data_IF_028910327690
#
_entry.id   IF_028910327690
#
_cell.length_a   1.000
_cell.length_b   1.000
_cell.length_c   1.000
_cell.angle_alpha   90.00
_cell.angle_beta   90.00
_cell.angle_gamma   90.00
#
_symmetry.space_group_name_H-M   'P 1'
#
loop_
_entity.id
_entity.type
_entity.pdbx_description
1 polymer ?
#
# COMPACT_ATOMS: atom_id res chain seq x y z
N UNK A 1 -1.88 -7.62 -3.92
CA UNK A 1 -1.07 -6.84 -4.19
C UNK A 1 -1.32 -5.83 -3.23
N UNK A 2 -0.38 -5.41 -2.32
CA UNK A 2 -0.85 -4.27 -1.48
C UNK A 2 -1.22 -2.98 -2.11
N UNK A 3 -2.30 -2.31 -1.88
CA UNK A 3 -2.07 -1.03 -2.99
C UNK A 3 -2.46 -0.13 -1.49
N UNK A 4 -2.60 1.06 -1.86
CA UNK A 4 -2.39 2.37 -0.15
C UNK A 4 -3.35 1.87 0.86
N UNK A 5 -4.62 1.53 0.91
CA UNK A 5 -5.49 0.80 2.25
C UNK A 5 -4.61 -0.24 2.78
N UNK A 6 -4.32 -1.11 2.17
CA UNK A 6 -2.98 -2.11 2.61
C UNK A 6 -1.82 -2.19 3.38
N UNK A 7 -1.39 -0.94 2.59
CA UNK A 7 0.27 -0.04 2.89
C UNK A 7 -0.43 0.80 4.61
N UNK A 8 -1.77 1.60 4.94
CA UNK A 8 -1.96 2.52 5.70
C UNK A 8 -2.07 1.29 6.60
N UNK A 9 -2.72 -0.03 6.48
CA UNK A 9 -3.27 -0.81 7.53
C UNK A 9 -2.01 -1.75 8.56
N UNK A 10 -0.98 -1.12 7.28
CA UNK A 10 0.53 -1.72 7.88
C UNK A 10 1.03 -0.77 8.54
N UNK A 11 1.29 0.26 7.89
CA UNK A 11 1.43 1.81 8.93
C UNK A 11 1.17 1.82 10.30
N UNK A 12 -0.64 1.88 10.31
CA UNK A 12 -1.28 2.00 11.90
C UNK A 12 -0.59 0.92 12.37
N UNK A 13 -0.71 -0.58 12.03
CA UNK A 13 0.19 -1.60 12.52
C UNK A 13 1.20 -1.34 13.43
N UNK A 14 1.88 -0.84 13.01
CA UNK A 14 3.50 0.06 13.46
C UNK A 14 3.21 1.01 14.47
N UNK A 15 2.10 1.89 14.51
CA UNK A 15 1.98 3.43 15.05
C UNK A 15 1.31 2.53 16.33
N UNK A 16 0.84 1.78 16.35
CA UNK A 16 -0.14 1.01 17.51
C UNK A 16 0.97 0.43 18.07
N UNK A 17 1.65 -0.53 17.43
CA UNK A 17 2.58 -1.37 18.40
C UNK A 17 4.00 -1.73 18.69
N UNK A 18 4.53 -1.07 17.88
CA UNK A 18 6.32 -0.99 17.37
C UNK A 18 7.26 0.54 17.66
N UNK A 19 6.14 1.22 18.16
CA UNK A 19 6.82 2.83 18.36
C UNK A 19 7.18 2.61 20.10
N UNK A 20 8.59 3.58 19.88
CA UNK A 20 9.35 3.97 20.98
C UNK A 20 9.83 2.63 21.72
N UNK A 21 10.34 1.68 21.32
CA UNK A 21 10.32 0.52 21.81
C UNK A 21 12.20 0.28 21.39
N UNK A 22 13.22 0.47 22.24
CA UNK A 22 14.02 0.20 22.40
C UNK A 22 15.12 -0.82 21.15
N UNK A 23 15.03 -1.09 20.46
CA UNK A 23 15.90 -2.08 19.20
C UNK A 23 17.15 -2.53 19.70
N UNK A 24 16.87 -4.19 19.61
CA UNK A 24 18.15 -4.40 20.59
C UNK A 24 18.95 -5.15 19.49
N UNK A 25 18.34 -5.76 18.08
CA UNK A 25 19.17 -6.46 17.21
C UNK A 25 18.37 -6.40 16.03
N UNK A 26 18.65 -6.61 14.99
CA UNK A 26 17.77 -6.26 13.39
C UNK A 26 18.68 -7.66 12.37
N UNK A 27 17.45 -8.63 12.20
CA UNK A 27 17.88 -8.99 10.82
C UNK A 27 17.38 -8.59 9.42
N UNK A 28 18.42 -8.34 9.49
CA UNK A 28 18.87 -7.79 7.25
C UNK A 28 19.43 -8.62 6.63
N UNK A 29 19.57 -9.73 6.71
CA UNK A 29 20.67 -10.94 6.14
C UNK A 29 19.77 -11.09 4.42
N UNK A 30 18.20 -10.76 4.32
CA UNK A 30 18.28 -10.81 3.26
C UNK A 30 18.52 -10.21 2.09
N UNK A 31 19.69 -10.47 1.46
CA UNK A 31 19.83 -9.30 0.47
C UNK A 31 19.46 -8.96 -0.75
N UNK A 32 17.98 -9.23 -1.38
CA UNK A 32 17.31 -8.85 -2.20
C UNK A 32 16.38 -7.84 -1.57
N UNK A 33 15.93 -8.15 -0.18
CA UNK A 33 14.82 -7.15 0.50
C UNK A 33 15.34 -5.70 0.80
N UNK A 34 16.80 -6.41 1.50
CA UNK A 34 17.29 -5.38 2.04
C UNK A 34 18.44 -4.29 1.17
N UNK A 35 18.46 -4.54 -0.22
CA UNK A 35 19.14 -4.05 -1.36
C UNK A 35 18.84 -2.63 -1.25
N UNK A 36 19.80 -1.62 -1.35
CA UNK A 36 21.24 -1.78 -1.86
C UNK A 36 22.13 -2.52 -0.31
N UNK A 37 21.75 -2.31 0.66
CA UNK A 37 22.56 -2.69 1.66
C UNK A 37 23.24 -3.88 1.72
N UNK A 38 24.31 -3.76 2.25
CA UNK A 38 25.32 -5.30 2.28
C UNK A 38 24.29 -5.97 3.78
N UNK A 39 24.19 -6.95 4.21
CA UNK A 39 23.54 -7.65 5.53
C UNK A 39 24.64 -7.29 6.40
N UNK A 40 23.90 -6.61 8.05
CA UNK A 40 24.21 -5.80 8.64
C UNK A 40 24.57 -4.42 9.01
N UNK A 41 24.48 -3.86 7.79
CA UNK A 41 24.45 -2.25 7.64
C UNK A 41 23.24 -2.05 8.02
N UNK A 42 21.92 -2.22 7.94
CA UNK A 42 20.53 -1.67 8.65
C UNK A 42 20.61 -1.92 9.76
N UNK A 43 21.63 -3.20 10.25
CA UNK A 43 21.58 -3.52 11.64
C UNK A 43 22.29 -2.53 12.68
N UNK A 44 23.54 -2.25 11.65
CA UNK A 44 24.14 -1.50 12.69
C UNK A 44 23.81 0.17 12.60
N UNK A 45 23.02 0.48 12.15
CA UNK A 45 22.24 1.84 11.69
C UNK A 45 20.88 2.29 12.79
N UNK A 46 20.13 1.36 13.22
CA UNK A 46 19.11 0.94 13.55
C UNK A 46 19.52 0.65 15.45
N UNK A 47 20.06 -0.64 15.31
CA UNK A 47 20.48 -0.83 16.76
C UNK A 47 20.92 -0.08 17.86
N UNK A 48 19.85 0.19 19.48
CA UNK A 48 20.53 1.10 19.99
C UNK A 48 18.97 2.16 19.91
N UNK A 49 18.67 2.90 18.78
CA UNK A 49 17.77 3.43 18.40
C UNK A 49 16.13 3.00 19.08
N UNK A 50 15.43 4.05 18.76
CA UNK A 50 13.84 3.40 18.85
C UNK A 50 12.99 4.50 17.16
N UNK A 51 11.95 3.49 17.04
CA UNK A 51 10.70 3.74 16.15
C UNK A 51 10.51 4.86 16.76
N UNK A 52 10.14 6.17 16.20
CA UNK A 52 9.43 7.12 16.67
C UNK A 52 7.72 7.61 16.13
N UNK A 53 7.76 7.79 14.65
CA UNK A 53 6.67 7.62 14.26
C UNK A 53 6.27 7.02 12.86
N UNK A 54 5.38 7.00 11.98
CA UNK A 54 5.54 5.56 11.16
C UNK A 54 4.02 6.47 10.28
N UNK A 55 4.79 6.95 8.79
CA UNK A 55 4.37 7.60 7.86
C UNK A 55 4.39 7.14 6.66
N UNK A 56 3.54 7.44 5.68
CA UNK A 56 2.96 6.58 4.58
C UNK A 56 2.59 7.91 3.20
N UNK A 57 3.19 7.35 2.53
CA UNK A 57 2.97 8.15 0.80
C UNK A 57 2.53 7.22 0.15
N UNK A 58 1.38 6.97 -0.24
CA UNK A 58 0.93 6.07 -1.40
C UNK A 58 1.24 4.40 -1.44
N UNK A 59 2.35 3.76 -1.93
CA UNK A 59 2.41 2.18 -1.14
C UNK A 59 3.83 1.99 -0.66
N UNK A 60 4.15 3.36 -0.21
CA UNK A 60 5.58 3.79 0.36
C UNK A 60 5.43 4.24 1.69
N UNK A 61 5.72 3.20 2.69
CA UNK A 61 5.64 3.84 3.96
C UNK A 61 7.43 3.72 4.97
N UNK A 62 7.33 4.77 5.90
CA UNK A 62 8.96 4.91 6.65
C UNK A 62 8.72 5.20 8.18
N UNK A 63 9.28 4.94 8.35
CA UNK A 63 9.73 5.00 9.97
C UNK A 63 10.71 5.85 10.44
N UNK A 64 10.56 6.97 11.61
CA UNK A 64 11.61 7.58 11.51
C UNK A 64 12.46 7.34 12.69
N UNK A 65 13.62 7.36 13.56
CA UNK A 65 14.12 7.10 14.24
C UNK A 65 14.76 8.12 15.15
N UNK A 66 14.98 7.63 16.26
CA UNK A 66 15.46 8.17 17.19
C UNK A 66 17.25 8.28 17.38
N UNK A 67 17.66 9.33 18.50
CA UNK A 67 19.50 9.00 18.58
C UNK A 67 19.61 7.83 19.06
N UNK A 68 21.01 7.30 19.00
CA UNK A 68 21.70 5.82 19.76
C UNK A 68 21.06 6.08 21.42
N UNK A 69 20.44 4.95 21.42
CA UNK A 69 20.56 5.19 23.91
C UNK A 69 19.23 6.29 24.00
N UNK A 70 18.57 6.78 23.36
CA UNK A 70 17.71 7.59 23.24
C UNK A 70 17.59 9.79 23.33
N UNK A 71 19.09 9.69 22.58
CA UNK A 71 19.58 11.03 21.97
C UNK A 71 18.22 11.59 21.45
N UNK A 72 18.15 13.23 21.48
CA UNK A 72 16.80 13.63 20.56
C UNK A 72 17.10 13.14 19.16
N UNK A 73 18.64 13.45 18.79
CA UNK A 73 19.49 13.24 17.33
C UNK A 73 18.37 12.43 16.18
N UNK A 74 18.13 13.43 15.60
CA UNK A 74 16.98 12.44 14.58
C UNK A 74 18.09 11.12 13.89
N UNK A 75 17.91 10.01 13.77
CA UNK A 75 18.35 8.99 13.12
C UNK A 75 18.06 8.60 11.64
N UNK A 76 18.52 7.93 11.06
CA UNK A 76 18.27 7.88 9.44
C UNK A 76 16.62 7.16 9.28
N UNK A 77 16.01 7.61 8.31
CA UNK A 77 14.59 6.85 8.14
C UNK A 77 14.32 5.73 7.78
N UNK A 78 13.78 4.81 8.29
CA UNK A 78 13.50 3.30 7.87
C UNK A 78 12.19 3.13 7.24
N UNK A 79 12.72 2.88 5.20
CA UNK A 79 11.52 2.56 4.61
C UNK A 79 11.13 1.28 4.72
N UNK A 80 10.20 1.15 4.39
CA UNK A 80 9.50 -0.26 4.11
C UNK A 80 8.57 -0.46 2.73
N UNK A 81 8.66 -1.27 2.10
CA UNK A 81 7.93 -1.25 0.91
C UNK A 81 7.34 -2.69 1.25
N UNK A 82 5.17 -2.93 0.77
CA UNK A 82 5.42 -4.26 0.48
C UNK A 82 5.41 -5.34 -0.64
N UNK A 83 6.20 -4.82 -1.42
CA UNK A 83 5.80 -5.93 -2.56
C UNK A 83 4.59 -6.06 -3.58
N UNK A 84 4.37 -7.65 -3.21
CA UNK A 84 3.06 -8.03 -3.78
C UNK A 84 2.20 -8.55 -2.88
N UNK A 85 2.92 -8.93 -1.52
CA UNK A 85 2.23 -9.77 -0.78
C UNK A 85 3.04 -9.45 0.33
N UNK A 86 3.97 -8.58 0.75
CA UNK A 86 4.25 -7.85 1.93
C UNK A 86 2.87 -7.76 3.05
N UNK A 87 3.46 -8.38 4.76
CA UNK A 87 2.50 -8.39 5.84
C UNK A 87 3.43 -7.42 6.46
N UNK A 88 3.46 -6.49 7.74
CA UNK A 88 3.62 -6.46 8.97
C UNK A 88 3.28 -7.11 10.04
N UNK A 89 3.90 -7.80 10.85
CA UNK A 89 3.74 -8.48 11.93
C UNK A 89 4.13 -7.74 13.19
N UNK A 90 3.43 -7.47 14.02
CA UNK A 90 4.55 -7.24 15.16
C UNK A 90 4.37 -7.90 16.69
N UNK A 91 5.01 -8.08 17.17
CA UNK A 91 4.74 -9.27 18.20
C UNK A 91 5.01 -8.37 19.50
N UNK A 92 3.97 -8.17 20.36
CA UNK A 92 3.82 -7.39 21.87
C UNK A 92 5.25 -8.12 22.70
N UNK A 93 5.35 -7.46 23.82
CA UNK A 93 6.43 -8.39 24.84
C UNK A 93 5.33 -9.29 25.57
N UNK A 94 3.93 -9.23 25.65
CA UNK A 94 3.22 -10.73 26.04
C UNK A 94 2.74 -11.44 24.87
N UNK A 95 3.26 -11.68 23.62
CA UNK A 95 3.06 -12.45 22.78
C UNK A 95 2.09 -11.95 22.18
N UNK A 96 1.19 -11.32 22.27
CA UNK A 96 0.21 -10.69 21.53
C UNK A 96 1.01 -10.30 20.40
N UNK A 97 -0.15 -10.95 19.05
CA UNK A 97 0.67 -10.76 17.33
C UNK A 97 -0.67 -9.55 16.78
N UNK A 98 0.05 -8.52 16.45
CA UNK A 98 -0.82 -7.57 15.63
C UNK A 98 -0.30 -7.57 13.70
N UNK A 99 -0.80 -7.16 13.23
CA UNK A 99 -0.94 -7.48 11.80
C UNK A 99 -1.58 -6.51 10.91
N UNK A 100 -0.48 -6.18 10.06
CA UNK A 100 -1.12 -5.01 8.88
C UNK A 100 -0.86 -5.31 7.42
N UNK A 101 -1.30 -5.08 6.45
CA UNK A 101 -0.61 -5.03 5.02
C UNK A 101 -1.56 -5.75 3.91
N UNK A 102 -1.11 -6.61 3.35
CA UNK A 102 -1.65 -7.53 2.28
C UNK A 102 -3.04 -8.73 3.10
N UNK A 103 -4.20 -8.12 2.83
CA UNK A 103 -4.98 -9.23 3.57
C UNK A 103 -5.83 -9.51 2.57
N UNK A 104 -5.98 -11.16 2.82
CA UNK A 104 -6.41 -12.28 1.67
C UNK A 104 -7.95 -12.46 2.33
N UNK A 105 -8.89 -11.69 2.38
CA UNK A 105 -10.55 -11.85 2.41
C UNK A 105 -10.46 -12.55 3.25
N UNK A 106 -10.94 -12.71 4.62
CA UNK A 106 -11.60 -13.58 5.69
C UNK A 106 -10.83 -14.43 6.10
N UNK A 107 -9.56 -15.12 5.16
CA UNK A 107 -9.41 -16.30 5.47
C UNK A 107 -7.84 -16.25 7.20
N UNK A 108 -8.14 -15.24 7.38
CA UNK A 108 -7.13 -14.57 8.59
C UNK A 108 -8.08 -14.50 9.97
N UNK A 109 -9.37 -14.09 9.90
CA UNK A 109 -10.38 -13.54 11.00
C UNK A 109 -10.86 -15.03 11.86
N UNK A 110 -10.88 -15.95 11.34
CA UNK A 110 -11.51 -16.90 12.23
C UNK A 110 -10.61 -18.05 12.95
N UNK A 111 -9.74 -17.65 14.01
CA UNK A 111 -8.92 -18.81 14.85
C UNK A 111 -8.80 -20.29 14.88
N UNK A 112 -8.74 -20.33 13.14
CA UNK A 112 -8.03 -21.38 12.88
C UNK A 112 -6.64 -21.38 12.71
N UNK A 113 -5.47 -22.26 13.36
CA UNK A 113 -4.26 -22.75 13.12
C UNK A 113 -4.01 -21.79 12.08
N UNK A 114 -3.28 -20.80 12.18
CA UNK A 114 -2.26 -20.48 10.60
C UNK A 114 -1.49 -21.25 9.90
N UNK A 115 -1.79 -21.90 8.74
CA UNK A 115 -0.89 -22.89 7.89
C UNK A 115 0.13 -22.24 7.52
N UNK A 116 0.31 -21.04 7.64
CA UNK A 116 1.24 -19.95 6.68
C UNK A 116 2.41 -19.32 7.29
N UNK A 117 2.32 -19.94 8.66
CA UNK A 117 3.20 -18.62 9.46
C UNK A 117 4.82 -19.48 9.24
N UNK A 118 5.00 -19.65 8.14
CA UNK A 118 6.65 -20.43 8.24
C UNK A 118 7.56 -19.11 8.53
N UNK A 119 8.38 -19.33 9.09
CA UNK A 119 9.56 -18.27 9.80
C UNK A 119 10.19 -17.81 8.21
N UNK A 120 10.68 -18.61 7.60
CA UNK A 120 11.25 -18.71 6.73
C UNK A 120 10.69 -17.76 5.37
N UNK A 121 9.83 -16.99 5.61
CA UNK A 121 9.59 -16.04 5.00
C UNK A 121 9.69 -14.57 5.81
N UNK A 122 10.10 -14.40 7.09
CA UNK A 122 10.30 -13.10 8.18
C UNK A 122 11.24 -12.42 7.00
N UNK A 123 11.40 -11.36 6.44
CA UNK A 123 12.43 -11.34 5.57
C UNK A 123 13.38 -9.72 5.68
N UNK A 124 13.20 -9.46 6.92
CA UNK A 124 13.32 -8.38 7.97
C UNK A 124 12.95 -8.42 9.49
N UNK A 125 13.39 -8.65 10.48
CA UNK A 125 13.19 -8.79 11.47
C UNK A 125 13.74 -7.52 12.93
N UNK A 126 13.34 -6.84 13.04
CA UNK A 126 13.63 -5.92 14.40
C UNK A 126 13.27 -6.95 15.66
N UNK A 127 14.25 -6.92 16.36
CA UNK A 127 13.73 -7.46 17.60
C UNK A 127 14.07 -6.33 18.86
N UNK A 128 13.15 -6.17 19.99
CA UNK A 128 12.93 -5.02 20.89
C UNK A 128 14.18 -5.31 22.14
N UNK A 129 14.00 -4.46 23.06
CA UNK A 129 14.47 -5.42 24.22
C UNK A 129 13.80 -5.42 25.46
N UNK A 130 12.38 -5.70 25.38
CA UNK A 130 11.21 -5.75 25.80
C UNK A 130 10.93 -7.51 25.60
N UNK A 131 11.82 -7.76 24.36
CA UNK A 131 11.65 -9.24 23.89
C UNK A 131 10.54 -9.31 23.00
N UNK A 132 9.70 -8.99 22.18
CA UNK A 132 8.81 -8.56 20.53
C UNK A 132 9.34 -8.23 19.97
N UNK A 133 9.19 -8.15 18.59
CA UNK A 133 9.26 -8.07 16.96
C UNK A 133 8.76 -7.04 16.56
N UNK A 134 9.11 -6.67 15.69
CA UNK A 134 8.65 -6.31 13.87
C UNK A 134 8.86 -7.03 13.13
N UNK A 135 8.49 -7.50 12.13
CA UNK A 135 8.91 -8.44 10.74
C UNK A 135 8.09 -7.93 9.36
N UNK A 136 8.83 -8.10 8.68
CA UNK A 136 8.06 -7.80 7.17
C UNK A 136 8.20 -9.53 6.92
N UNK A 137 7.07 -10.06 6.73
CA UNK A 137 6.73 -11.16 6.02
C UNK A 137 6.60 -11.01 4.86
N UNK A 138 7.02 -11.82 3.68
CA UNK A 138 6.82 -11.41 2.05
C UNK A 138 7.46 -13.12 1.36
N UNK A 139 6.04 -13.89 1.22
CA UNK A 139 6.36 -15.36 0.70
C UNK A 139 7.13 -14.48 -0.41
N UNK A 140 7.33 -13.66 -1.13
CA UNK A 140 7.10 -13.53 -2.66
C UNK A 140 8.56 -12.63 -2.78
N UNK A 141 9.11 -12.28 -1.58
CA UNK A 141 10.51 -11.44 -1.83
C UNK A 141 10.42 -10.57 -2.62
N UNK A 142 9.41 -9.73 -2.88
CA UNK A 142 9.48 -9.19 -3.65
C UNK A 142 9.08 -6.94 -3.05
N UNK A 143 9.59 -7.44 -1.26
CA UNK A 143 9.04 -6.05 -0.71
C UNK A 143 10.43 -6.04 -0.89
N UNK A 144 10.68 -4.38 0.13
CA UNK A 144 12.14 -3.49 0.40
C UNK A 144 11.85 -3.11 1.66
N UNK A 145 13.28 -2.79 1.84
CA UNK A 145 13.77 -2.37 3.03
C UNK A 145 15.03 -1.25 2.70
N UNK A 146 14.82 -0.37 3.62
CA UNK A 146 15.68 0.74 2.89
C UNK A 146 16.05 2.05 3.99
N UNK A 147 17.25 2.31 4.23
CA UNK A 147 17.45 3.58 5.46
C UNK A 147 17.18 4.64 4.33
N UNK A 148 16.91 5.69 4.74
CA UNK A 148 16.96 6.96 4.03
C UNK A 148 16.32 6.86 2.39
N UNK A 149 15.14 6.58 2.20
CA UNK A 149 14.52 6.38 1.00
C UNK A 149 14.06 7.15 0.58
N UNK A 150 14.42 7.26 -1.08
CA UNK A 150 13.95 8.29 -2.25
C UNK A 150 12.59 8.22 -2.01
N UNK A 151 11.87 9.15 -1.81
CA UNK A 151 10.69 9.17 -2.15
C UNK A 151 9.88 10.82 -3.02
N UNK A 152 11.02 11.29 -3.24
CA UNK A 152 10.73 12.43 -4.60
C UNK A 152 10.30 12.59 -5.85
N UNK A 153 9.85 11.51 -5.93
CA UNK A 153 9.58 10.87 -7.25
C UNK A 153 8.61 10.51 -7.02
N UNK A 154 7.66 10.17 -5.81
CA UNK A 154 6.17 9.86 -5.53
C UNK A 154 5.32 11.59 -5.53
N UNK A 155 3.93 11.61 -6.79
CA UNK A 155 3.12 12.22 -6.55
C UNK A 155 2.48 12.34 -5.28
N UNK A 156 1.55 13.55 -5.06
CA UNK A 156 0.62 13.70 -3.63
C UNK A 156 -0.06 12.43 -3.58
N UNK A 157 -0.27 12.01 -2.55
CA UNK A 157 -0.85 10.67 -1.99
C UNK A 157 -2.72 10.66 -2.03
N UNK A 158 -2.99 9.56 -2.75
CA UNK A 158 -4.66 9.07 -3.44
C UNK A 158 -5.47 9.52 -2.10
N UNK A 159 -5.10 9.27 -0.96
CA UNK A 159 -5.86 9.99 0.53
C UNK A 159 -6.34 11.29 0.63
N UNK A 160 -6.00 12.22 0.10
CA UNK A 160 -5.76 13.73 0.50
C UNK A 160 -5.23 14.21 -0.87
N UNK A 161 -5.29 14.33 -1.64
CA UNK A 161 -4.81 14.87 -2.72
C UNK A 161 -5.91 15.92 -3.29
N UNK A 162 -5.61 16.74 -3.47
CA UNK A 162 -7.07 18.09 -3.71
C UNK A 162 -7.14 17.91 -4.69
N UNK A 163 -8.81 18.13 -5.17
CA UNK A 163 -9.41 18.20 -6.49
C UNK A 163 -8.48 18.85 -7.85
N UNK A 164 -8.47 20.06 -7.16
CA UNK A 164 -7.50 20.74 -8.87
C UNK A 164 -6.06 20.24 -8.83
N UNK A 165 -5.08 20.01 -7.80
CA UNK A 165 -3.88 19.07 -7.86
C UNK A 165 -4.43 17.81 -9.10
N UNK A 166 -4.98 17.07 -8.66
CA UNK A 166 -5.37 15.84 -9.32
C UNK A 166 -5.73 16.22 -10.64
N UNK A 167 -6.83 17.26 -10.85
CA UNK A 167 -7.44 17.18 -12.04
C UNK A 167 -6.05 18.15 -13.23
N UNK A 168 -5.45 18.58 -12.42
CA UNK A 168 -3.79 19.15 -13.63
C UNK A 168 -2.66 18.24 -13.73
N UNK A 169 -2.43 16.68 -13.07
CA UNK A 169 -1.41 16.33 -12.65
C UNK A 169 -2.41 15.12 -14.19
N UNK A 170 -3.57 14.92 -13.76
CA UNK A 170 -3.86 13.42 -14.33
C UNK A 170 -4.39 14.12 -15.75
N UNK A 171 -4.86 15.40 -15.99
CA UNK A 171 -5.10 15.92 -17.40
C UNK A 171 -4.24 16.45 -18.54
N UNK A 172 -2.65 16.19 -17.59
CA UNK A 172 -1.62 16.23 -19.27
C UNK A 172 -1.43 14.81 -19.84
N UNK A 173 -1.22 15.31 -21.15
CA UNK A 173 -1.21 14.52 -22.29
C UNK A 173 -2.17 13.58 -22.42
N UNK A 174 -2.47 12.28 -23.10
CA UNK A 174 -3.68 11.74 -23.80
C UNK A 174 -3.12 10.08 -23.43
N UNK A 175 -3.11 9.63 -22.44
CA UNK A 175 -2.65 8.77 -21.74
C UNK A 175 -4.10 8.45 -21.59
N UNK A 176 -4.57 7.11 -21.53
CA UNK A 176 -5.88 6.06 -20.95
C UNK A 176 -5.98 7.04 -19.80
N UNK A 177 -6.99 7.28 -18.91
CA UNK A 177 -7.21 7.35 -17.53
C UNK A 177 -7.19 6.68 -16.29
N UNK A 178 -7.11 5.82 -16.64
CA UNK A 178 -6.41 4.44 -16.24
C UNK A 178 -5.01 4.69 -15.67
N UNK A 179 -4.33 4.45 -16.96
CA UNK A 179 -2.87 4.43 -17.11
C UNK A 179 -2.11 5.75 -16.01
N UNK A 180 -2.83 6.78 -16.16
CA UNK A 180 -2.41 7.97 -15.37
C UNK A 180 -2.45 7.57 -13.95
N UNK A 181 -3.92 6.92 -13.39
CA UNK A 181 -4.21 6.66 -12.38
C UNK A 181 -2.77 5.79 -11.48
N UNK A 182 -2.45 4.38 -12.64
CA UNK A 182 -1.48 3.67 -11.91
C UNK A 182 -0.12 4.25 -11.60
N UNK A 183 0.20 5.34 -12.31
CA UNK A 183 1.51 6.47 -12.24
C UNK A 183 1.31 6.75 -11.14
N UNK A 184 2.44 6.39 -10.21
CA UNK A 184 2.94 6.94 -8.76
C UNK A 184 3.40 8.49 -9.04
N UNK A 185 3.68 8.59 -9.95
CA UNK A 185 4.40 9.85 -9.65
C UNK A 185 3.27 11.11 -10.28
N UNK A 186 1.79 10.55 -10.45
CA UNK A 186 1.00 11.71 -11.16
C UNK A 186 0.28 11.87 -9.66
N UNK A 187 0.03 10.12 -9.32
CA UNK A 187 -0.92 10.00 -7.40
C UNK A 187 -0.28 9.12 -6.95
N UNK A 188 0.00 8.89 -5.66
CA UNK A 188 0.89 7.75 -5.15
C UNK A 188 -0.57 7.12 -4.58
N UNK A 189 -0.05 5.70 -4.57
CA UNK A 189 -0.95 4.92 -3.99
C UNK A 189 -2.37 3.85 -4.94
N UNK A 190 -2.60 4.35 -5.77
CA UNK A 190 -3.44 4.05 -6.59
C UNK A 190 -2.74 2.39 -7.46
N UNK A 191 -3.52 1.38 -6.86
CA UNK A 191 -3.56 0.18 -8.13
C UNK A 191 -3.88 -0.41 -8.72
N UNK A 192 -4.26 -1.43 -9.44
CA UNK A 192 -5.02 -2.12 -10.12
C UNK A 192 -6.83 -2.22 -10.09
N UNK A 193 -6.64 -2.61 -8.37
CA UNK A 193 -8.33 -2.67 -8.00
C UNK A 193 -8.87 -1.29 -7.32
N UNK A 194 -7.82 -0.46 -6.75
CA UNK A 194 -8.72 0.89 -6.26
C UNK A 194 -9.07 1.54 -7.78
N UNK A 195 -7.91 1.54 -9.02
CA UNK A 195 -8.29 2.59 -9.73
C UNK A 195 -9.50 1.82 -10.83
N UNK A 196 -9.82 0.56 -10.89
CA UNK A 196 -11.00 0.08 -11.51
C UNK A 196 -11.98 0.11 -10.80
N UNK A 197 -12.05 0.54 -9.50
CA UNK A 197 -13.31 0.81 -8.16
C UNK A 197 -13.66 2.46 -8.59
N UNK A 198 -12.49 3.09 -8.97
CA UNK A 198 -12.16 4.48 -8.80
C UNK A 198 -12.82 4.73 -9.89
N UNK A 199 -12.52 4.07 -11.09
CA UNK A 199 -13.41 4.53 -12.49
C UNK A 199 -14.75 4.06 -12.99
N UNK A 200 -15.26 2.87 -12.02
CA UNK A 200 -16.54 2.71 -12.25
C UNK A 200 -17.37 3.46 -11.11
N UNK A 201 -17.08 3.84 -9.83
CA UNK A 201 -17.84 4.78 -9.01
C UNK A 201 -17.49 6.28 -10.09
N UNK A 202 -17.07 6.87 -10.69
CA UNK A 202 -16.70 7.88 -11.47
C UNK A 202 -17.58 7.99 -12.52
N UNK A 203 -18.05 6.78 -13.42
CA UNK A 203 -18.98 5.65 -14.31
C UNK A 203 -17.74 6.63 -15.69
N UNK A 204 -16.26 6.22 -15.56
CA UNK A 204 -15.10 6.64 -16.56
C UNK A 204 -14.71 5.51 -17.09
N UNK A 205 -14.59 5.17 -18.44
CA UNK A 205 -14.45 4.27 -19.40
C UNK A 205 -12.65 4.33 -18.96
N UNK A 206 -12.18 2.99 -18.62
CA UNK A 206 -10.73 3.17 -18.47
C UNK A 206 -9.71 3.10 -19.44
N UNK A 207 -10.14 3.97 -20.18
CA UNK A 207 -9.17 3.72 -22.02
C UNK A 207 -9.87 5.25 -22.46
N UNK A 208 -10.47 5.79 -21.64
CA UNK A 208 -10.86 6.97 -22.35
C UNK A 208 -9.87 8.18 -22.09
N UNK A 209 -8.93 9.11 -23.10
CA UNK A 209 -8.03 9.81 -22.87
C UNK A 209 -8.08 11.08 -22.19
N UNK A 210 -7.35 10.87 -21.17
CA UNK A 210 -7.34 12.15 -20.45
C UNK A 210 -7.82 13.64 -21.02
N UNK A 211 -7.20 13.92 -22.24
CA UNK A 211 -7.53 15.17 -22.35
C UNK A 211 -8.52 15.29 -23.18
N UNK A 212 -9.57 14.29 -23.12
CA UNK A 212 -11.18 14.54 -23.42
C UNK A 212 -12.09 14.64 -22.29
N UNK A 213 -11.23 14.10 -20.91
CA UNK A 213 -12.13 14.81 -19.89
C UNK A 213 -12.82 15.92 -20.09
N UNK A 214 -13.76 16.27 -19.44
CA UNK A 214 -14.39 16.97 -19.26
C UNK A 214 -13.68 17.65 -17.28
N UNK A 215 -13.94 19.10 -17.60
CA UNK A 215 -13.94 19.57 -15.87
C UNK A 215 -14.50 18.89 -14.39
N UNK A 216 -16.29 18.54 -15.15
CA UNK A 216 -17.13 17.97 -13.96
C UNK A 216 -16.67 16.50 -14.23
N UNK A 217 -16.15 15.69 -15.08
CA UNK A 217 -15.38 14.67 -14.51
C UNK A 217 -14.39 14.26 -13.97
N UNK A 218 -13.48 15.24 -14.23
CA UNK A 218 -12.40 15.32 -12.77
C UNK A 218 -12.71 15.59 -12.07
N UNK A 219 -13.42 16.57 -11.40
CA UNK A 219 -13.81 16.74 -10.43
C UNK A 219 -14.70 15.07 -9.46
N UNK A 220 -15.60 14.29 -10.27
CA UNK A 220 -16.36 12.94 -10.08
C UNK A 220 -15.29 12.05 -10.07
N UNK A 221 -13.84 12.26 -10.71
CA UNK A 221 -12.65 11.05 -10.67
C UNK A 221 -12.46 11.47 -9.35
N UNK A 222 -12.07 12.46 -8.90
CA UNK A 222 -11.31 12.95 -7.56
C UNK A 222 -12.47 12.72 -6.32
N UNK A 223 -13.60 12.58 -6.27
CA UNK A 223 -14.30 12.52 -5.37
C UNK A 223 -14.89 11.01 -5.16
N UNK A 224 -14.79 10.11 -6.56
CA UNK A 224 -14.70 8.33 -6.30
C UNK A 224 -13.53 8.36 -6.13
N UNK A 225 -12.46 8.57 -6.20
CA UNK A 225 -10.66 8.04 -5.68
C UNK A 225 -10.83 8.49 -3.81
N UNK A 226 -11.60 9.56 -3.46
CA UNK A 226 -11.17 9.51 -2.06
C UNK A 226 -12.64 9.16 -1.00
N UNK A 227 -13.72 8.38 -2.20
CA UNK A 227 -14.60 7.57 -1.45
C UNK A 227 -14.28 6.29 -1.63
N UNK A 228 -13.58 5.73 -2.60
CA UNK A 228 -12.91 4.39 -2.59
C UNK A 228 -12.03 4.34 -1.86
N UNK A 229 -10.94 4.79 -1.73
CA UNK A 229 -10.08 4.62 -0.76
C UNK A 229 -10.68 4.70 0.44
N UNK A 230 -11.22 5.80 1.03
CA UNK A 230 -11.66 5.65 1.90
C UNK A 230 -12.58 4.80 2.66
N UNK A 231 -13.07 4.01 1.73
CA UNK A 231 -14.55 2.75 1.71
C UNK A 231 -13.13 1.72 2.15
N UNK A 232 -12.37 1.47 1.07
CA UNK A 232 -11.26 0.48 1.47
C UNK A 232 -10.32 0.65 2.69
N UNK A 233 -10.25 1.53 3.05
CA UNK A 233 -9.20 1.72 4.49
C UNK A 233 -10.09 1.49 5.55
N UNK A 234 -11.24 1.94 5.78
CA UNK A 234 -12.57 1.16 6.56
C UNK A 234 -12.72 -0.12 6.56
N UNK A 235 -12.78 -0.82 5.08
CA UNK A 235 -13.64 -2.16 5.15
C UNK A 235 -12.56 -3.14 5.39
N UNK A 236 -11.21 -2.39 5.38
CA UNK A 236 -9.89 -3.84 5.64
C UNK A 236 -9.10 -4.19 4.01
N UNK A 237 -9.47 -3.39 3.07
CA UNK A 237 -8.67 -3.56 1.51
C UNK A 237 -9.56 -3.02 0.66
N UNK A 238 -8.48 -3.73 -0.53
CA UNK A 238 -9.04 -2.37 -2.06
C UNK A 238 -9.81 -3.82 -2.35
N UNK A 239 -10.33 -5.15 -2.08
CA UNK A 239 -11.04 -6.24 -2.05
C UNK A 239 -12.22 -6.13 -1.70
N UNK A 240 -13.02 -5.00 -1.02
CA UNK A 240 -13.92 -4.53 -0.23
C UNK A 240 -14.37 -4.27 -1.14
N UNK A 241 -14.41 -3.39 -2.54
CA UNK A 241 -15.06 -2.84 -3.83
C UNK A 241 -15.95 -2.99 -3.94
N UNK A 242 -17.08 -2.40 -4.12
CA UNK A 242 -18.33 -2.78 -4.77
C UNK A 242 -17.84 -3.73 -6.23
N UNK A 243 -17.09 -2.63 -7.13
CA UNK A 243 -17.22 -3.79 -8.60
C UNK A 243 -15.70 -4.98 -8.61
N UNK A 244 -15.31 -5.33 -7.20
CA UNK A 244 -13.99 -5.63 -7.55
C UNK A 244 -14.58 -7.54 -7.65
N UNK A 245 -15.39 -8.05 -7.01
CA UNK A 245 -15.95 -9.59 -7.25
C UNK A 245 -16.47 -9.67 -8.45
N UNK A 246 -17.02 -8.78 -8.98
CA UNK A 246 -17.42 -8.53 -10.58
C UNK A 246 -16.33 -8.66 -11.85
N UNK A 247 -15.40 -8.30 -11.96
CA UNK A 247 -13.74 -8.28 -12.05
C UNK A 247 -13.24 -9.22 -12.88
N UNK A 248 -14.64 -10.46 -13.07
CA UNK A 248 -14.29 -11.60 -14.21
C UNK A 248 -15.00 -12.18 -14.99
N UNK A 249 -14.17 -12.99 -16.20
CA UNK A 249 -15.06 -13.35 -16.62
C UNK A 249 -16.90 -13.75 -16.72
N UNK A 250 -17.77 -13.51 -17.54
CA UNK A 250 -19.14 -13.63 -17.40
C UNK A 250 -19.93 -13.10 -16.19
N UNK A 251 -19.39 -12.15 -15.49
CA UNK A 251 -20.00 -11.54 -14.76
C UNK A 251 -20.51 -10.39 -15.52
N UNK A 252 -21.14 -9.94 -14.39
CA UNK A 252 -22.73 -8.71 -14.42
C UNK A 252 -22.25 -7.45 -14.03
N UNK A 253 -21.98 -6.21 -14.25
CA UNK A 253 -21.96 -4.79 -13.53
C UNK A 253 -23.31 -4.74 -12.29
N UNK A 254 -22.86 -4.63 -11.22
CA UNK A 254 -24.23 -4.40 -10.17
C UNK A 254 -25.24 -3.31 -10.14
N UNK A 255 -24.89 -2.29 -11.09
CA UNK A 255 -25.30 -1.36 -11.16
C UNK A 255 -26.77 -1.61 -12.31
N UNK A 256 -26.42 -2.40 -13.42
CA UNK A 256 -27.08 -2.24 -15.02
C UNK A 256 -27.40 -3.40 -15.06
N UNK A 257 -26.58 -4.57 -14.69
CA UNK A 257 -26.64 -6.14 -15.25
C UNK A 257 -25.65 -6.10 -16.73
N UNK A 258 -25.36 -5.15 -17.25
CA UNK A 258 -24.23 -5.55 -18.47
C UNK A 258 -23.11 -6.39 -18.03
N UNK A 259 -22.67 -7.14 -19.26
CA UNK A 259 -22.03 -7.59 -18.98
C UNK A 259 -20.39 -7.01 -18.70
N UNK A 260 -19.77 -7.90 -17.75
CA UNK A 260 -18.20 -6.73 -17.68
C UNK A 260 -16.99 -7.42 -18.78
N UNK A 261 -16.55 -6.17 -19.59
CA UNK A 261 -15.95 -6.38 -20.31
C UNK A 261 -14.08 -6.32 -20.01
N UNK A 262 -13.55 -6.83 -20.29
CA UNK A 262 -12.10 -7.25 -20.52
C UNK A 262 -11.20 -7.00 -21.36
N UNK A 263 -9.89 -5.73 -20.84
CA UNK A 263 -8.48 -5.47 -21.68
C UNK A 263 -7.32 -5.33 -21.13
N UNK A 264 -6.55 -4.93 -21.43
CA UNK A 264 -5.36 -4.52 -20.76
C UNK A 264 -4.97 -2.84 -21.21
N UNK A 265 -5.25 -2.12 -20.03
CA UNK A 265 -5.38 -0.91 -19.81
C UNK A 265 -3.79 -0.29 -18.91
N UNK A 266 -3.28 0.90 -19.51
CA UNK A 266 -1.62 0.69 -18.67
C UNK A 266 -0.97 -0.63 -18.05
N UNK A 267 -0.96 -1.87 -18.83
CA UNK A 267 -0.03 -2.48 -18.80
C UNK A 267 -0.74 -3.58 -17.76
N UNK A 268 -1.94 -3.56 -17.43
CA UNK A 268 -2.32 -4.30 -16.16
C UNK A 268 -4.13 -4.68 -16.64
N UNK A 269 -4.61 -5.99 -16.25
CA UNK A 269 -5.67 -6.55 -16.59
C UNK A 269 -6.82 -5.48 -16.09
N UNK A 270 -7.70 -5.37 -17.04
CA UNK A 270 -9.03 -4.16 -16.90
C UNK A 270 -10.43 -4.47 -16.88
N UNK A 271 -10.80 -4.76 -15.77
CA UNK A 271 -12.69 -5.03 -15.95
C UNK A 271 -13.21 -3.73 -15.70
N UNK A 272 -14.28 -3.18 -16.73
CA UNK A 272 -15.39 -2.41 -16.36
C UNK A 272 -16.85 -2.96 -17.10
N UNK A 273 -17.60 -1.90 -17.03
CA UNK A 273 -19.03 -2.23 -17.37
C UNK A 273 -19.27 -0.97 -18.90
N UNK A 274 -19.49 -1.50 -19.77
CA UNK A 274 -19.18 -1.00 -21.54
C UNK A 274 -20.25 0.38 -21.16
N UNK A 275 -21.61 0.18 -20.21
CA UNK A 275 -22.74 0.57 -20.42
C UNK A 275 -22.79 1.88 -19.60
N UNK A 276 -22.27 1.47 -18.32
CA UNK A 276 -21.83 2.46 -17.42
C UNK A 276 -21.05 3.46 -17.65
N UNK A 277 -19.58 2.67 -17.90
CA UNK A 277 -18.01 4.16 -18.07
C UNK A 277 -18.18 4.35 -19.54
N UNK A 278 -18.76 5.66 -20.18
CA UNK A 278 -18.61 5.94 -21.14
C UNK A 278 -17.19 6.96 -21.32
#
# INVERSE_FOLDING_TARGET
MPELPEVESARSTIEAAALHRRIVAVDDTDTYECRPHPPGEIAAALVGRSLTAAHRRGKSMWCDTSGVDGDDTPGPTLGIHLGMSGRILVTGPDGTLTEGGDWQGGRYGTGGEEPDRNPVWDRFTITYADGGTLRLFDKRRLGRVRLDPDLDRLGPDAETVGAQELAERVGRGTAPVKAKLLDQSVVAGVGNLLADETLWQAHLSPRRPVDQLRPDELVRLHEALHAATKAAIRNGGVHTGEVIEFRRAGAHCPRCGAEMTRATVGGRTTWWCPQEQV
#
